data_IF_447838383824
#
_entry.id   IF_447838383824
#
_cell.length_a   1.000
_cell.length_b   1.000
_cell.length_c   1.000
_cell.angle_alpha   90.00
_cell.angle_beta   90.00
_cell.angle_gamma   90.00
#
_symmetry.space_group_name_H-M   'P 1'
#
loop_
_entity.id
_entity.type
_entity.pdbx_description
1 polymer ?
#
# COMPACT_ATOMS: atom_id res chain seq x y z
N UNK A 1 -8.26 20.48 -16.90
CA UNK A 1 -8.12 20.02 -16.04
C UNK A 1 -9.34 19.06 -15.81
N UNK A 2 -8.84 17.51 -15.37
CA UNK A 2 -9.49 16.49 -15.23
C UNK A 2 -10.05 16.66 -13.43
N UNK A 3 -10.71 17.19 -13.44
CA UNK A 3 -11.47 17.54 -12.08
C UNK A 3 -12.06 16.26 -11.71
N UNK A 4 -11.39 15.57 -10.45
CA UNK A 4 -12.03 14.45 -9.89
C UNK A 4 -13.02 14.64 -8.74
N UNK A 5 -14.11 14.25 -8.49
CA UNK A 5 -15.23 14.81 -7.83
C UNK A 5 -15.11 13.45 -6.33
N UNK A 6 -14.57 14.10 -5.44
CA UNK A 6 -14.47 13.77 -4.03
C UNK A 6 -15.17 13.88 -3.19
N UNK A 7 -16.53 14.67 -3.66
CA UNK A 7 -17.23 14.34 -2.81
C UNK A 7 -18.28 13.41 -1.70
N UNK A 8 -18.02 11.94 -2.34
CA UNK A 8 -18.43 11.24 -1.70
C UNK A 8 -17.43 10.66 -0.85
N UNK A 9 -15.93 11.19 -1.05
CA UNK A 9 -15.13 10.72 -0.15
C UNK A 9 -14.97 11.15 1.09
N UNK A 10 -14.92 13.24 0.70
CA UNK A 10 -14.85 13.79 1.88
C UNK A 10 -16.20 13.78 3.12
N UNK A 11 -17.45 13.45 2.53
CA UNK A 11 -18.63 13.04 3.17
C UNK A 11 -17.99 12.07 4.35
N UNK A 12 -17.12 10.94 4.06
CA UNK A 12 -16.80 9.91 4.64
C UNK A 12 -15.82 10.25 5.98
N UNK A 13 -14.43 11.09 5.23
CA UNK A 13 -13.50 11.74 6.03
C UNK A 13 -14.06 12.46 6.96
N UNK A 14 -14.95 13.44 6.70
CA UNK A 14 -16.10 14.28 7.65
C UNK A 14 -16.57 13.48 8.78
N UNK A 15 -17.53 12.17 8.34
CA UNK A 15 -17.93 10.83 9.62
C UNK A 15 -16.94 10.28 10.35
N UNK A 16 -15.78 9.79 10.14
CA UNK A 16 -14.64 10.25 10.59
C UNK A 16 -14.23 10.51 11.27
N UNK A 17 -13.40 11.89 11.06
CA UNK A 17 -12.91 13.03 11.82
C UNK A 17 -13.65 13.03 13.33
N UNK A 18 -14.89 13.36 12.92
CA UNK A 18 -16.57 13.20 14.30
C UNK A 18 -16.17 11.93 15.06
N UNK A 19 -15.99 11.09 14.94
CA UNK A 19 -15.75 9.79 15.42
C UNK A 19 -14.51 9.32 16.11
N UNK A 20 -13.33 10.23 16.22
CA UNK A 20 -12.40 10.12 16.44
C UNK A 20 -12.30 11.23 17.55
N UNK A 21 -12.95 12.47 17.38
CA UNK A 21 -12.85 13.21 18.32
C UNK A 21 -13.83 12.68 19.49
N UNK A 22 -15.01 11.38 19.61
CA UNK A 22 -15.91 10.84 20.46
C UNK A 22 -15.07 9.60 20.96
N UNK A 23 -13.79 9.04 20.16
CA UNK A 23 -13.06 7.85 20.56
C UNK A 23 -12.10 8.73 21.38
N UNK A 24 -11.43 9.64 21.32
CA UNK A 24 -10.92 10.35 22.45
C UNK A 24 -11.05 11.11 23.47
N UNK A 25 -12.69 10.76 23.55
CA UNK A 25 -13.43 11.42 24.53
C UNK A 25 -13.75 9.88 25.53
N UNK A 26 -13.31 8.49 24.66
CA UNK A 26 -13.34 7.42 25.93
C UNK A 26 -14.64 6.80 25.06
N UNK A 27 -15.50 6.74 23.89
CA UNK A 27 -16.28 5.93 23.43
C UNK A 27 -15.89 5.11 22.92
N UNK A 28 -16.03 3.68 23.15
CA UNK A 28 -15.20 2.33 22.91
C UNK A 28 -16.39 2.14 21.27
N UNK A 29 -17.42 2.85 21.38
CA UNK A 29 -18.22 1.92 20.29
C UNK A 29 -17.68 3.03 19.02
N UNK A 30 -17.34 4.00 19.06
CA UNK A 30 -16.61 5.21 18.02
C UNK A 30 -15.46 4.47 18.11
N UNK A 31 -14.39 4.32 19.23
CA UNK A 31 -13.29 3.41 18.73
C UNK A 31 -13.31 2.31 17.76
N UNK A 32 -14.02 1.26 18.17
CA UNK A 32 -14.02 0.63 16.97
C UNK A 32 -14.73 0.62 15.52
N UNK A 33 -15.74 1.88 16.04
CA UNK A 33 -16.22 2.12 14.29
C UNK A 33 -15.04 3.04 13.68
N UNK A 34 -13.94 3.75 14.12
CA UNK A 34 -12.89 4.02 13.38
C UNK A 34 -11.81 3.36 13.00
N UNK A 35 -11.48 2.15 14.26
CA UNK A 35 -10.82 1.18 13.83
C UNK A 35 -11.44 0.32 12.58
N UNK A 36 -12.36 0.26 12.36
CA UNK A 36 -12.65 -0.87 11.26
C UNK A 36 -13.06 -0.18 9.94
N UNK A 37 -13.87 0.96 9.94
CA UNK A 37 -14.27 2.06 8.97
C UNK A 37 -13.18 2.84 8.52
N UNK A 38 -12.17 2.85 9.48
CA UNK A 38 -10.65 3.63 8.56
C UNK A 38 -10.10 2.67 7.72
N UNK A 39 -9.77 1.14 7.84
CA UNK A 39 -9.51 0.47 6.32
C UNK A 39 -10.19 0.30 5.45
N UNK A 40 -11.34 0.52 5.73
CA UNK A 40 -12.70 0.24 4.48
C UNK A 40 -12.27 1.79 3.72
N UNK A 41 -12.60 2.78 4.55
CA UNK A 41 -11.99 3.87 3.31
C UNK A 41 -10.87 3.71 2.82
N UNK A 42 -9.98 3.87 3.89
CA UNK A 42 -8.38 4.01 2.52
C UNK A 42 -8.64 2.28 1.68
N UNK A 43 -9.15 1.42 1.68
CA UNK A 43 -9.32 0.91 0.21
C UNK A 43 -9.77 1.09 -0.46
N UNK A 44 -11.21 1.56 -0.34
CA UNK A 44 -12.03 2.22 -1.10
C UNK A 44 -10.93 3.45 -1.65
N UNK A 45 -10.57 4.87 -1.01
CA UNK A 45 -9.92 5.61 -1.52
C UNK A 45 -8.62 4.73 -2.90
N UNK A 46 -7.96 3.90 -2.11
CA UNK A 46 -6.75 3.47 -3.07
C UNK A 46 -7.55 2.85 -4.31
N UNK A 47 -8.39 2.09 -4.34
CA UNK A 47 -9.40 1.18 -5.60
C UNK A 47 -9.78 2.47 -6.54
N UNK A 48 -10.66 3.78 -6.12
CA UNK A 48 -10.65 4.20 -6.84
C UNK A 48 -9.96 5.01 -7.26
N UNK A 49 -8.90 5.87 -6.75
CA UNK A 49 -7.23 6.15 -7.38
C UNK A 49 -6.46 6.04 -7.95
N UNK A 50 -6.45 4.73 -7.74
CA UNK A 50 -5.29 3.53 -8.38
C UNK A 50 -5.55 3.58 -10.18
N UNK A 51 -6.99 3.38 -10.25
CA UNK A 51 -7.22 3.04 -11.96
C UNK A 51 -7.29 4.94 -12.50
N UNK A 52 -7.40 5.68 -12.16
CA UNK A 52 -7.35 6.97 -12.40
C UNK A 52 -6.25 7.50 -12.66
N UNK A 53 -5.38 7.51 -11.94
CA UNK A 53 -3.33 7.48 -11.62
C UNK A 53 -2.66 6.63 -12.80
N UNK A 54 -3.00 5.40 -13.05
CA UNK A 54 -2.60 4.64 -14.17
C UNK A 54 -2.63 5.95 -15.52
N UNK A 55 -3.67 6.71 -15.86
CA UNK A 55 -3.30 7.18 -17.17
C UNK A 55 -2.91 8.28 -17.03
N UNK A 56 -2.42 9.32 -15.79
CA UNK A 56 -1.48 10.45 -15.51
C UNK A 56 -0.12 10.08 -15.69
N UNK A 57 0.64 8.75 -15.91
CA UNK A 57 1.67 8.60 -15.42
C UNK A 57 2.83 9.16 -16.51
N UNK A 58 2.20 9.28 -17.81
CA UNK A 58 3.76 9.95 -18.79
C UNK A 58 4.34 11.38 -18.80
N UNK A 59 3.51 12.44 -18.13
CA UNK A 59 3.59 13.79 -17.89
C UNK A 59 3.33 14.09 -15.98
N UNK A 60 4.04 14.15 -15.13
CA UNK A 60 3.99 14.60 -13.46
C UNK A 60 4.95 16.06 -13.43
N UNK A 61 3.97 17.19 -13.29
CA UNK A 61 4.33 18.26 -13.00
C UNK A 61 4.74 18.59 -11.58
N UNK A 62 5.29 19.44 -11.24
CA UNK A 62 5.54 19.17 -9.37
C UNK A 62 4.33 19.40 -8.79
N UNK A 63 2.99 20.00 -9.10
CA UNK A 63 1.73 20.22 -8.65
C UNK A 63 1.33 18.93 -8.50
N UNK A 64 0.86 17.79 -9.71
CA UNK A 64 0.55 16.55 -9.55
C UNK A 64 1.49 15.54 -8.24
N UNK A 65 2.93 15.66 -8.33
CA UNK A 65 2.62 15.34 -7.16
C UNK A 65 3.06 15.58 -5.62
N UNK A 66 2.72 16.59 -5.51
CA UNK A 66 1.86 17.76 -4.44
C UNK A 66 0.76 16.76 -3.66
N UNK A 67 -0.32 17.02 -4.94
CA UNK A 67 -1.38 16.74 -4.47
C UNK A 67 -1.11 15.20 -4.20
N UNK A 68 -1.11 14.22 -5.13
CA UNK A 68 -1.27 12.74 -4.57
C UNK A 68 -0.16 12.54 -4.06
N UNK A 69 0.80 13.15 -2.91
CA UNK A 69 1.51 13.19 -1.53
C UNK A 69 0.36 13.61 -0.50
N UNK A 70 -0.20 14.82 -0.55
CA UNK A 70 -1.30 14.78 0.15
C UNK A 70 -2.56 14.42 0.07
N UNK A 71 -2.64 13.45 -1.05
CA UNK A 71 -3.83 12.33 -0.64
C UNK A 71 -3.41 11.25 -0.13
N UNK A 72 -2.74 10.37 -0.20
CA UNK A 72 -1.83 9.59 -0.05
C UNK A 72 -1.33 9.82 2.11
N UNK A 73 -1.04 10.76 1.88
CA UNK A 73 -0.54 11.26 3.41
C UNK A 73 -1.97 11.13 3.88
N UNK A 74 -2.76 11.40 4.00
CA UNK A 74 -4.12 11.69 4.40
C UNK A 74 -4.74 10.10 4.71
N UNK A 75 -4.81 9.01 3.51
CA UNK A 75 -5.19 7.63 3.55
C UNK A 75 -3.77 7.18 4.79
N UNK A 76 -2.89 7.20 4.60
CA UNK A 76 -1.47 7.02 5.87
C UNK A 76 -2.29 6.80 7.10
N UNK A 77 -2.72 8.19 7.33
CA UNK A 77 -3.22 8.64 8.67
C UNK A 77 -4.74 8.12 8.73
N UNK A 78 -4.96 7.83 8.07
CA UNK A 78 -6.45 6.96 8.55
C UNK A 78 -6.40 5.67 8.89
N UNK A 79 -5.51 4.73 8.23
CA UNK A 79 -4.89 3.90 8.51
C UNK A 79 -3.36 3.73 8.80
N UNK A 80 -2.82 3.88 9.87
CA UNK A 80 -1.28 3.32 9.68
C UNK A 80 -1.17 2.47 9.87
N UNK A 81 -1.45 1.20 10.28
CA UNK A 81 -0.69 -0.24 10.43
C UNK A 81 -1.62 -0.88 8.97
N UNK A 82 -2.22 -0.11 8.27
CA UNK A 82 -2.80 -0.57 6.84
C UNK A 82 -1.78 -0.63 5.91
N UNK A 83 -1.17 -1.66 5.14
CA UNK A 83 -0.09 -1.80 4.01
C UNK A 83 -0.83 -1.58 2.92
N UNK A 84 -1.44 -1.37 2.16
CA UNK A 84 -2.54 -1.16 0.99
C UNK A 84 -1.79 0.32 0.55
N UNK A 85 -2.09 1.92 1.81
CA UNK A 85 -1.74 3.16 0.97
C UNK A 85 -0.30 3.30 0.72
N UNK A 86 0.89 2.87 1.68
CA UNK A 86 1.80 2.79 1.56
C UNK A 86 2.43 2.02 0.03
N UNK A 87 1.64 0.99 -0.24
CA UNK A 87 2.26 0.48 -1.28
C UNK A 87 1.64 1.03 -2.65
N UNK A 88 0.12 1.47 -2.56
CA UNK A 88 0.07 2.49 -3.55
C UNK A 88 0.90 3.67 -3.84
N UNK A 89 0.99 4.46 -2.49
CA UNK A 89 2.04 5.43 -2.52
C UNK A 89 3.48 5.34 -2.88
N UNK A 90 3.98 4.07 -3.09
CA UNK A 90 5.43 3.67 -3.42
C UNK A 90 5.37 3.63 -5.17
N UNK A 91 4.29 2.98 -5.46
CA UNK A 91 3.78 2.67 -6.65
C UNK A 91 3.22 3.97 -7.47
N UNK A 92 3.20 4.90 -6.92
CA UNK A 92 2.98 6.25 -7.31
C UNK A 92 4.54 7.28 -7.90
N UNK A 93 4.90 7.36 -6.58
CA UNK A 93 6.60 7.31 -6.62
C UNK A 93 7.41 6.94 -7.82
N UNK A 94 7.18 5.46 -7.87
CA UNK A 94 8.38 4.63 -8.68
C UNK A 94 7.90 5.00 -10.11
N UNK A 95 6.66 5.56 -10.40
CA UNK A 95 6.33 5.43 -11.38
C UNK A 95 6.71 6.79 -12.24
N UNK A 96 6.68 7.97 -11.44
CA UNK A 96 7.07 9.33 -11.48
C UNK A 96 8.92 9.31 -11.22
N UNK A 97 9.42 8.37 -11.00
CA UNK A 97 10.79 8.05 -10.73
C UNK A 97 11.76 8.46 -9.77
N UNK A 98 10.43 9.14 -8.62
CA UNK A 98 11.47 9.41 -7.36
C UNK A 98 11.73 8.34 -6.16
N UNK A 99 12.35 7.17 -6.86
CA UNK A 99 12.46 6.27 -6.46
C UNK A 99 13.01 5.85 -4.77
N UNK A 100 13.63 7.14 -4.02
CA UNK A 100 13.58 6.91 -2.81
C UNK A 100 12.28 7.21 -2.04
N UNK A 101 11.71 7.80 -2.43
CA UNK A 101 10.50 8.03 -1.99
C UNK A 101 9.41 6.44 -1.94
N UNK A 102 9.94 6.16 -3.34
CA UNK A 102 9.12 4.54 -3.37
C UNK A 102 9.98 3.83 -2.09
N UNK A 103 10.71 3.90 -1.78
CA UNK A 103 11.78 2.50 -1.05
C UNK A 103 11.21 2.98 0.40
N UNK A 104 11.45 4.24 0.50
CA UNK A 104 10.69 4.72 1.69
C UNK A 104 9.07 4.34 2.04
N UNK A 105 8.03 4.58 1.41
CA UNK A 105 7.08 4.05 1.02
C UNK A 105 6.91 2.40 1.40
N UNK A 106 7.55 1.54 0.18
CA UNK A 106 7.67 0.31 0.50
C UNK A 106 8.12 -0.55 1.70
N UNK A 107 9.33 0.32 2.28
CA UNK A 107 9.64 -0.26 3.64
C UNK A 107 9.05 0.00 4.79
N UNK A 108 8.16 0.82 4.97
CA UNK A 108 7.24 1.26 5.52
C UNK A 108 6.03 0.27 5.60
N UNK A 109 5.20 -0.26 4.54
CA UNK A 109 4.81 -1.35 4.10
C UNK A 109 5.44 -2.62 4.70
N UNK A 110 6.30 -2.73 4.49
CA UNK A 110 7.00 -4.02 5.00
C UNK A 110 7.09 -4.04 6.16
N UNK A 111 7.80 -3.09 6.92
CA UNK A 111 7.87 -2.93 8.71
C UNK A 111 5.93 -3.69 9.39
N UNK A 112 5.19 -2.83 8.31
CA UNK A 112 4.29 -3.47 9.26
C UNK A 112 3.52 -4.28 8.85
N UNK A 113 3.80 -5.32 7.10
CA UNK A 113 3.58 -6.27 7.11
C UNK A 113 4.72 -7.67 8.21
N UNK A 114 5.85 -7.18 7.74
CA UNK A 114 7.11 -8.06 8.90
C UNK A 114 7.93 -7.61 9.79
N UNK A 115 7.25 -6.82 11.08
CA UNK A 115 7.83 -6.02 11.96
C UNK A 115 8.80 -7.17 12.61
N UNK A 116 10.13 -6.85 12.75
CA UNK A 116 11.13 -7.46 13.52
C UNK A 116 11.20 -7.61 14.94
N UNK A 117 10.10 -6.95 15.42
CA UNK A 117 9.79 -6.67 17.05
C UNK A 117 8.93 -6.75 17.68
N UNK A 118 7.17 -7.42 16.87
CA UNK A 118 6.31 -7.62 17.09
C UNK A 118 6.95 -9.72 17.40
N UNK A 119 7.55 -9.61 18.95
CA UNK A 119 7.63 -11.02 19.74
C UNK A 119 6.17 -11.46 19.86
N UNK A 120 5.72 -12.49 18.91
CA UNK A 120 4.59 -13.62 19.04
C UNK A 120 3.51 -12.78 18.58
N UNK A 121 3.43 -13.24 16.81
CA UNK A 121 1.89 -14.08 16.31
C UNK A 121 2.22 -14.64 15.07
N UNK A 122 1.94 -15.70 15.23
CA UNK A 122 2.18 -16.99 13.86
C UNK A 122 1.95 -16.34 12.44
N UNK A 123 2.76 -16.56 11.26
CA UNK A 123 2.57 -15.98 10.23
C UNK A 123 2.01 -15.21 9.45
N UNK A 124 2.95 -14.13 9.56
CA UNK A 124 2.46 -13.28 7.99
C UNK A 124 3.10 -14.53 6.86
N UNK A 125 1.89 -15.50 6.68
CA UNK A 125 2.58 -16.51 5.61
C UNK A 125 3.11 -15.55 4.65
N UNK A 126 4.15 -16.34 4.22
CA UNK A 126 4.71 -15.92 2.84
C UNK A 126 3.52 -15.82 1.78
N UNK A 127 3.31 -14.72 1.18
CA UNK A 127 2.20 -14.15 0.33
C UNK A 127 2.72 -13.97 -0.54
N UNK A 128 1.96 -13.72 -1.80
CA UNK A 128 2.40 -12.92 -3.80
C UNK A 128 2.27 -11.94 -3.07
N UNK A 129 1.44 -11.40 -2.19
CA UNK A 129 1.61 -10.13 -1.97
C UNK A 129 2.91 -9.57 -1.49
N UNK A 130 3.27 -10.11 -0.03
CA UNK A 130 4.45 -9.82 0.51
C UNK A 130 5.70 -10.31 -0.36
N UNK A 131 5.79 -10.95 -1.73
CA UNK A 131 6.85 -11.07 -2.27
C UNK A 131 6.58 -10.02 -3.48
N UNK A 132 5.76 -9.15 -3.93
CA UNK A 132 5.53 -8.16 -4.42
C UNK A 132 5.97 -7.22 -4.30
N UNK A 133 5.92 -6.76 -2.48
CA UNK A 133 6.48 -5.63 -1.72
C UNK A 133 7.97 -5.70 -1.68
N UNK A 134 8.62 -7.25 -1.58
CA UNK A 134 10.08 -7.14 -1.60
C UNK A 134 10.68 -6.48 -2.69
N UNK A 135 10.12 -7.15 -4.03
CA UNK A 135 10.38 -6.95 -5.72
C UNK A 135 10.55 -5.51 -5.29
N UNK A 136 9.51 -4.62 -5.01
CA UNK A 136 8.79 -3.38 -5.42
C UNK A 136 10.03 -2.40 -4.38
N UNK A 137 9.91 -3.17 -3.05
CA UNK A 137 10.93 -1.99 -2.63
C UNK A 137 12.59 -2.63 -2.98
N UNK A 138 12.49 -3.86 -3.84
CA UNK A 138 14.16 -4.12 -4.32
C UNK A 138 14.56 -3.54 -5.47
N UNK A 139 13.61 -3.44 -6.21
CA UNK A 139 13.58 -2.35 -7.70
C UNK A 139 14.02 -0.88 -7.08
N UNK A 140 12.96 -0.01 -6.42
CA UNK A 140 12.94 1.35 -5.61
C UNK A 140 14.86 1.49 -5.02
N UNK A 141 15.09 0.49 -4.12
CA UNK A 141 16.14 0.55 -3.35
C UNK A 141 17.51 0.71 -4.50
N UNK A 142 17.37 -0.34 -5.46
CA UNK A 142 18.37 -0.52 -6.38
C UNK A 142 18.17 0.92 -7.65
N UNK A 143 17.31 1.68 -8.48
CA UNK A 143 17.33 2.53 -9.02
C UNK A 143 17.46 4.23 -8.13
N UNK A 144 17.57 3.69 -6.46
CA UNK A 144 18.15 5.28 -5.65
C UNK A 144 18.85 4.93 -5.57
N UNK A 145 20.29 3.83 -5.57
CA UNK A 145 21.19 3.82 -5.47
C UNK A 145 22.12 2.89 -4.50
N UNK A 146 20.94 2.33 -3.67
CA UNK A 146 21.47 1.41 -2.73
C UNK A 146 21.08 -0.44 -3.40
N UNK A 147 22.40 -0.68 -4.29
CA UNK A 147 22.45 -1.70 -4.99
C UNK A 147 22.38 -3.07 -4.23
N UNK A 148 22.97 -2.92 -3.21
CA UNK A 148 22.98 -4.31 -2.54
C UNK A 148 21.75 -4.81 -1.72
N UNK A 149 21.42 -3.66 -1.21
CA UNK A 149 20.22 -3.76 -0.57
C UNK A 149 18.92 -4.31 -1.51
N UNK A 150 18.91 -3.49 -2.60
CA UNK A 150 17.96 -3.65 -3.24
C UNK A 150 17.87 -5.22 -4.06
N UNK A 151 19.44 -5.49 -4.13
CA UNK A 151 19.33 -6.81 -4.82
C UNK A 151 19.11 -7.98 -4.35
N UNK A 152 18.97 -7.83 -2.45
CA UNK A 152 18.82 -8.74 -1.28
C UNK A 152 17.34 -9.07 -1.53
N UNK A 153 16.34 -7.85 -1.38
CA UNK A 153 14.78 -7.80 -1.59
C UNK A 153 14.30 -8.54 -2.60
N UNK A 154 15.11 -7.91 -3.58
CA UNK A 154 14.30 -8.97 -5.13
C UNK A 154 14.90 -9.94 -5.29
N UNK A 155 15.62 -10.95 -4.70
CA UNK A 155 16.03 -12.18 -4.99
C UNK A 155 15.01 -13.06 -3.90
N UNK A 156 14.54 -12.30 -2.19
CA UNK A 156 13.91 -12.72 -1.94
C UNK A 156 12.59 -12.61 -1.92
N UNK A 157 12.01 -11.74 -2.51
CA UNK A 157 10.69 -11.40 -2.55
C UNK A 157 10.56 -12.76 -4.14
N UNK A 158 11.40 -12.85 -5.11
CA UNK A 158 11.71 -13.70 -6.11
C UNK A 158 11.25 -15.04 -5.55
N UNK A 159 12.31 -15.52 -4.69
CA UNK A 159 12.10 -16.79 -3.88
C UNK A 159 11.27 -17.14 -3.33
N UNK A 160 10.34 -16.11 -2.62
CA UNK A 160 9.38 -16.29 -2.04
C UNK A 160 8.27 -16.29 -2.99
N UNK A 161 7.77 -16.09 -4.00
CA UNK A 161 6.80 -15.99 -5.10
C UNK A 161 6.75 -17.10 -6.09
N UNK A 162 8.16 -17.64 -5.94
CA UNK A 162 8.45 -19.04 -6.86
C UNK A 162 8.03 -20.46 -5.59
N UNK A 163 8.14 -20.45 -4.62
CA UNK A 163 8.12 -21.44 -3.07
C UNK A 163 6.08 -21.15 -3.37
N UNK A 164 5.83 -20.01 -3.42
CA UNK A 164 3.76 -20.43 -3.53
C UNK A 164 3.97 -20.85 -4.94
N UNK A 165 4.27 -20.36 -5.58
CA UNK A 165 4.13 -20.72 -7.18
C UNK A 165 4.06 -22.69 -7.21
N UNK A 166 5.20 -22.84 -6.81
CA UNK A 166 5.42 -24.16 -6.36
C UNK A 166 4.28 -25.33 -5.26
N UNK A 167 3.71 -24.31 -4.64
CA UNK A 167 2.25 -24.76 -3.83
C UNK A 167 0.67 -25.24 -4.29
N UNK A 168 1.20 -24.14 -5.35
CA UNK A 168 -0.19 -24.10 -6.26
C UNK A 168 -0.20 -24.90 -7.50
N UNK A 169 -0.23 -26.77 -7.10
CA UNK A 169 -0.06 -27.66 -8.36
C UNK A 169 -1.06 -26.97 -9.80
N UNK A 170 -0.52 -25.88 -10.88
CA UNK A 170 -1.42 -25.50 -11.48
C UNK A 170 -2.74 -27.09 -12.32
N UNK A 171 -3.93 -26.54 -11.92
CA UNK A 171 -5.28 -27.30 -12.43
C UNK A 171 -5.09 -27.44 -13.97
N UNK A 172 -4.27 -28.69 -14.29
CA UNK A 172 -4.46 -29.15 -15.51
C UNK A 172 -5.77 -29.09 -16.17
N UNK A 173 -5.73 -28.67 -17.13
CA UNK A 173 -6.81 -28.48 -18.26
C UNK A 173 -7.61 -29.80 -18.13
N UNK A 174 -8.92 -29.87 -18.14
CA UNK A 174 -9.11 -31.46 -18.01
C UNK A 174 -8.94 -32.28 -19.24
N UNK A 175 -8.71 -33.54 -19.07
CA UNK A 175 -7.87 -34.64 -20.27
C UNK A 175 -9.62 -34.15 -21.04
N UNK A 176 -9.31 -34.05 -22.37
CA UNK A 176 -10.33 -34.07 -23.80
C UNK A 176 -11.32 -35.75 -22.73
N UNK A 177 -12.39 -35.78 -23.33
CA UNK A 177 -13.48 -37.02 -22.99
C UNK A 177 -13.08 -37.75 -24.70
#
# INVERSE_FOLDING_TARGET
MVGFDFSGIQAEIAKMDRAFVRAAEGDALAYVYVHTQSRVLADKIAKTLAPALVQVTPYTSPEILVEMDIIYSRMVSLAPSYTVPYMVKGNFYGRCGEFEEAANCFKAAYNIAYDPTREKWPHVEPSKSTGKLMVNLGLSLYHSGDRDEGQRFLEAGQKMMAKIKAKSPSEKPPEPL
#
